data_IF_093273072610
#
_entry.id   IF_093273072610
#
_cell.length_a   1.000
_cell.length_b   1.000
_cell.length_c   1.000
_cell.angle_alpha   90.00
_cell.angle_beta   90.00
_cell.angle_gamma   90.00
#
_symmetry.space_group_name_H-M   'P 1'
#
loop_
_entity.id
_entity.type
_entity.pdbx_description
1 polymer ?
#
# COMPACT_ATOMS: atom_id res chain seq x y z
N UNK A 1 -12.10 -20.59 9.06
CA UNK A 1 -12.49 -19.61 7.89
C UNK A 1 -11.88 -19.66 6.90
N UNK A 2 -12.16 -19.14 6.09
CA UNK A 2 -11.57 -19.66 4.61
C UNK A 2 -11.09 -17.41 4.48
N UNK A 3 -9.89 -17.50 3.89
CA UNK A 3 -9.36 -15.97 4.06
C UNK A 3 -10.45 -15.64 2.93
N UNK A 4 -10.82 -15.81 2.22
CA UNK A 4 -12.26 -14.39 1.53
C UNK A 4 -12.87 -14.24 2.00
N UNK A 5 -13.38 -15.37 3.20
CA UNK A 5 -14.61 -15.11 4.13
C UNK A 5 -14.11 -13.67 5.20
N UNK A 6 -12.64 -13.95 5.69
CA UNK A 6 -12.92 -12.67 6.58
C UNK A 6 -12.41 -11.69 5.91
N UNK A 7 -12.00 -11.25 4.84
CA UNK A 7 -11.50 -10.00 3.97
C UNK A 7 -13.29 -9.32 3.32
N UNK A 8 -13.93 -10.28 3.28
CA UNK A 8 -15.45 -9.84 2.85
C UNK A 8 -16.17 -9.45 4.10
N UNK A 9 -15.67 -10.04 5.19
CA UNK A 9 -16.36 -9.47 6.61
C UNK A 9 -15.26 -7.85 6.71
N UNK A 10 -14.00 -7.75 6.94
CA UNK A 10 -13.31 -6.91 7.55
C UNK A 10 -13.70 -5.70 6.35
N UNK A 11 -13.62 -5.81 4.94
CA UNK A 11 -13.85 -4.65 4.12
C UNK A 11 -14.83 -4.57 3.34
N UNK A 12 -16.02 -5.63 3.54
CA UNK A 12 -17.06 -5.67 2.46
C UNK A 12 -16.68 -6.46 0.94
N UNK A 13 -18.14 -7.18 -0.06
CA UNK A 13 -17.25 -7.75 -0.96
C UNK A 13 -16.92 -7.09 -2.08
N UNK A 14 -17.34 -5.89 -1.88
CA UNK A 14 -16.40 -4.83 -3.39
C UNK A 14 -15.28 -4.70 -3.28
N UNK A 15 -14.67 -4.08 -1.77
CA UNK A 15 -13.48 -3.64 -1.58
C UNK A 15 -12.46 -4.64 -1.40
N UNK A 16 -13.03 -6.12 -1.29
CA UNK A 16 -12.45 -7.07 -1.09
C UNK A 16 -12.22 -7.95 -2.51
N UNK A 17 -13.14 -7.57 -3.43
CA UNK A 17 -12.68 -7.82 -4.67
C UNK A 17 -11.34 -6.66 -5.68
N UNK A 18 -11.65 -5.50 -5.07
CA UNK A 18 -10.36 -4.63 -5.46
C UNK A 18 -9.27 -5.10 -5.16
N UNK A 19 -8.96 -5.42 -3.65
CA UNK A 19 -7.85 -5.34 -3.01
C UNK A 19 -7.34 -6.58 -3.53
N UNK A 20 -8.01 -7.99 -3.35
CA UNK A 20 -7.44 -9.01 -4.57
C UNK A 20 -7.14 -8.89 -5.99
N UNK A 21 -7.74 -7.67 -7.00
CA UNK A 21 -7.20 -7.06 -8.43
C UNK A 21 -5.90 -6.40 -7.95
N UNK A 22 -6.15 -5.51 -7.29
CA UNK A 22 -4.76 -4.83 -6.72
C UNK A 22 -3.34 -5.94 -6.42
N UNK A 23 -3.51 -6.44 -5.56
CA UNK A 23 -2.56 -7.71 -5.39
C UNK A 23 -2.31 -8.28 -6.23
N UNK A 24 -3.22 -8.97 -6.98
CA UNK A 24 -2.90 -9.31 -8.47
C UNK A 24 -1.79 -8.91 -9.15
N UNK A 25 -2.16 -7.09 -9.48
CA UNK A 25 -1.53 -6.43 -10.29
C UNK A 25 -0.40 -6.09 -9.67
N UNK A 26 0.22 -6.47 -8.76
CA UNK A 26 1.58 -6.14 -8.07
C UNK A 26 1.45 -4.49 -7.44
N UNK A 27 0.32 -4.11 -7.16
CA UNK A 27 0.08 -2.49 -6.85
C UNK A 27 0.59 -2.66 -5.05
N UNK A 28 1.42 -1.46 -5.25
CA UNK A 28 1.42 -0.84 -3.41
C UNK A 28 -0.22 -0.83 -2.69
N UNK A 29 -0.06 -1.50 -1.36
CA UNK A 29 -1.87 -1.20 -1.02
C UNK A 29 -1.60 -0.03 -0.47
N UNK A 30 -2.00 0.85 0.11
CA UNK A 30 -2.63 1.84 1.23
C UNK A 30 -3.37 1.11 1.99
N UNK A 31 -3.01 1.39 3.30
CA UNK A 31 -4.25 0.79 4.23
C UNK A 31 -4.62 1.58 4.98
N UNK A 32 -5.88 2.59 4.70
CA UNK A 32 -6.47 3.84 5.65
C UNK A 32 -7.71 3.22 6.39
N UNK A 33 -7.85 3.85 7.38
CA UNK A 33 -9.06 3.96 8.54
C UNK A 33 -8.65 4.49 10.09
N UNK A 34 -9.55 4.23 10.95
CA UNK A 34 -9.55 4.72 12.20
C UNK A 34 -8.86 4.43 13.08
N UNK A 35 -8.32 4.56 14.73
CA UNK A 35 -7.72 3.97 15.27
C UNK A 35 -8.26 2.94 16.10
N UNK A 36 -7.60 1.90 16.07
CA UNK A 36 -7.84 0.79 16.51
C UNK A 36 -8.71 -0.42 15.48
N UNK A 37 -8.92 -0.26 13.96
CA UNK A 37 -8.95 -0.27 13.17
C UNK A 37 -8.92 -2.06 12.73
N UNK A 38 -7.24 -2.47 12.82
CA UNK A 38 -6.37 -3.21 12.45
C UNK A 38 -5.72 -2.85 11.66
N UNK A 39 -5.28 -1.63 11.04
CA UNK A 39 -4.81 -1.47 10.04
C UNK A 39 -3.10 -2.20 9.72
N UNK A 40 -2.82 -1.78 10.78
CA UNK A 40 -1.25 -2.34 11.38
C UNK A 40 -1.43 -4.07 10.84
N UNK A 41 -2.56 -4.50 11.50
CA UNK A 41 -2.30 -5.86 11.80
C UNK A 41 -2.81 -6.29 9.99
N UNK A 42 -3.24 -5.37 9.48
CA UNK A 42 -3.49 -6.27 7.95
C UNK A 42 -2.10 -5.78 7.08
N UNK A 43 -1.53 -4.61 7.25
CA UNK A 43 -0.40 -4.56 6.75
C UNK A 43 0.87 -5.13 6.86
N UNK A 44 0.88 -6.27 8.34
CA UNK A 44 2.05 -7.21 8.70
C UNK A 44 1.39 -8.66 7.76
N UNK A 45 -0.06 -8.85 7.84
CA UNK A 45 -0.54 -9.77 6.85
C UNK A 45 -0.09 -9.89 5.71
N UNK A 46 -0.30 -8.56 5.12
CA UNK A 46 -0.14 -8.57 3.39
C UNK A 46 1.38 -8.70 3.53
N UNK A 47 2.31 -7.83 3.94
CA UNK A 47 3.57 -7.90 3.97
C UNK A 47 4.07 -9.43 3.78
N UNK A 48 3.98 -10.11 4.74
CA UNK A 48 4.17 -11.43 5.42
C UNK A 48 3.95 -12.49 4.28
N UNK A 49 2.54 -12.16 3.65
CA UNK A 49 2.79 -12.62 2.42
C UNK A 49 3.30 -12.04 1.01
N UNK A 50 3.98 -11.30 0.98
CA UNK A 50 4.80 -11.04 -0.09
C UNK A 50 4.24 -9.66 -0.59
N UNK A 51 3.32 -9.42 -0.66
CA UNK A 51 2.79 -8.18 -1.40
C UNK A 51 2.87 -6.64 -0.49
N UNK A 52 3.13 -5.33 -1.30
CA UNK A 52 3.62 -4.51 -0.94
C UNK A 52 2.19 -3.34 -0.23
N UNK A 53 2.24 -3.69 1.12
CA UNK A 53 1.31 -2.63 2.15
C UNK A 53 1.95 -1.80 3.16
N UNK A 54 1.27 -0.42 2.59
CA UNK A 54 1.56 0.50 3.91
C UNK A 54 0.68 0.93 4.88
N UNK A 55 0.65 1.74 5.89
CA UNK A 55 -0.15 2.43 6.59
C UNK A 55 -0.36 4.03 5.99
N UNK A 56 -1.35 4.43 5.69
CA UNK A 56 -1.75 5.86 4.77
C UNK A 56 -0.82 6.82 5.41
N UNK A 57 -0.55 7.07 6.96
CA UNK A 57 0.33 8.27 8.08
C UNK A 57 1.38 7.91 7.56
N UNK A 58 2.49 6.85 7.40
CA UNK A 58 3.37 7.02 6.82
C UNK A 58 3.82 7.16 5.78
N UNK A 59 3.34 6.99 4.97
CA UNK A 59 3.44 8.01 3.21
C UNK A 59 3.62 9.38 3.05
N UNK A 60 4.85 9.95 2.25
CA UNK A 60 4.83 11.08 1.87
C UNK A 60 4.69 11.19 -0.07
N UNK A 61 3.59 11.76 -0.66
CA UNK A 61 3.17 11.46 -2.10
C UNK A 61 4.09 12.85 -2.29
N UNK A 62 5.43 12.52 -3.59
CA UNK A 62 6.23 13.72 -4.64
C UNK A 62 5.30 13.13 -5.61
N UNK A 63 4.99 14.35 -6.59
CA UNK A 63 4.37 14.20 -7.96
C UNK A 63 5.38 14.66 -8.88
N UNK A 64 5.86 14.43 -9.56
CA UNK A 64 6.97 14.67 -10.69
C UNK A 64 6.11 15.11 -11.98
N UNK A 65 5.87 16.55 -11.99
CA UNK A 65 5.18 17.40 -13.39
C UNK A 65 5.96 17.69 -14.62
N UNK A 66 7.64 17.60 -14.26
CA UNK A 66 8.58 17.91 -15.35
C UNK A 66 9.23 16.36 -15.59
N UNK A 67 10.13 15.94 -16.85
CA UNK A 67 10.72 15.16 -17.03
C UNK A 67 12.45 15.67 -16.60
N UNK A 68 12.75 14.10 -15.55
CA UNK A 68 14.31 14.49 -15.30
C UNK A 68 15.38 15.23 -16.65
N UNK A 69 15.94 16.30 -15.89
CA UNK A 69 17.11 16.75 -16.90
C UNK A 69 18.31 15.74 -16.44
N UNK A 70 18.42 15.18 -15.75
CA UNK A 70 19.58 14.36 -15.64
C UNK A 70 19.24 12.70 -15.02
N UNK A 71 19.88 11.82 -16.21
CA UNK A 71 19.10 10.53 -15.50
C UNK A 71 19.93 9.82 -14.20
N UNK A 72 20.97 10.04 -14.04
CA UNK A 72 21.42 9.57 -12.39
C UNK A 72 21.11 11.28 -11.51
N UNK A 73 20.61 11.33 -11.33
CA UNK A 73 21.28 12.51 -10.07
C UNK A 73 21.92 12.27 -9.14
N UNK A 74 23.45 13.49 -8.73
CA UNK A 74 23.91 12.82 -7.54
C UNK A 74 22.67 13.32 -6.19
N UNK A 75 22.65 12.09 -5.91
CA UNK A 75 21.46 12.08 -4.39
C UNK A 75 22.37 12.89 -3.08
N UNK A 76 23.65 12.67 -3.14
CA UNK A 76 24.69 13.60 -1.84
C UNK A 76 24.36 14.38 -2.29
N UNK A 77 24.08 15.38 -3.40
CA UNK A 77 24.31 16.75 -3.76
C UNK A 77 22.57 17.01 -3.06
N UNK A 78 21.80 16.34 -3.29
CA UNK A 78 20.45 16.98 -3.00
C UNK A 78 19.72 16.94 -1.96
N UNK A 79 19.91 15.88 -1.49
CA UNK A 79 19.58 15.06 -0.13
C UNK A 79 20.18 15.67 1.42
N UNK A 80 21.10 15.93 1.17
CA UNK A 80 22.37 17.11 2.20
C UNK A 80 22.12 18.11 2.64
#
# INVERSE_FOLDING_TARGET
>A
MKTNDYLNELLGKREANQLKKALKAGKTIIVAGVEQSGKTTLVNVLNQEGHAAVEDFDTHTVMISKPLKQLRPNMNEIIS
#
